data_IF_843535638447
#
_entry.id   IF_843535638447
#
_cell.length_a   1.000
_cell.length_b   1.000
_cell.length_c   1.000
_cell.angle_alpha   90.00
_cell.angle_beta   90.00
_cell.angle_gamma   90.00
#
_symmetry.space_group_name_H-M   'P 1'
#
loop_
_entity.id
_entity.type
_entity.pdbx_description
1 polymer ?
#
# COMPACT_ATOMS: atom_id res chain seq x y z
N UNK A 1 23.63 -10.49 3.27
CA UNK A 1 22.60 -11.38 3.74
C UNK A 1 21.83 -10.56 2.27
N UNK A 2 21.45 -11.43 1.03
CA UNK A 2 20.78 -11.48 0.20
C UNK A 2 19.22 -11.76 0.30
N UNK A 3 18.31 -11.21 -0.15
CA UNK A 3 17.01 -11.05 0.34
C UNK A 3 16.02 -11.14 -0.73
N UNK A 4 15.27 -11.77 -1.15
CA UNK A 4 14.41 -12.19 -2.30
C UNK A 4 13.13 -11.38 -1.39
N UNK A 5 12.58 -10.25 -2.35
CA UNK A 5 11.38 -9.92 -1.84
C UNK A 5 10.41 -10.35 -3.17
N UNK A 6 9.30 -10.80 -2.37
CA UNK A 6 7.93 -10.92 -3.68
C UNK A 6 6.50 -10.51 -3.01
N UNK A 7 6.07 -10.19 -3.97
CA UNK A 7 4.63 -9.28 -3.91
C UNK A 7 4.01 -10.26 -4.80
N UNK A 8 3.00 -11.09 -4.37
CA UNK A 8 1.94 -12.06 -5.16
C UNK A 8 0.56 -11.31 -5.13
N UNK A 9 0.68 -11.09 -6.43
CA UNK A 9 -1.15 -10.63 -6.13
C UNK A 9 -1.90 -12.08 -7.52
N UNK A 10 -3.06 -11.70 -7.41
CA UNK A 10 -3.58 -12.95 -8.22
C UNK A 10 -3.62 -13.22 -9.51
N UNK A 11 -2.87 -12.35 -10.72
CA UNK A 11 -2.60 -12.29 -11.86
C UNK A 11 -0.94 -11.96 -12.28
N UNK A 12 -0.52 -11.91 -10.77
CA UNK A 12 1.26 -11.03 -11.15
C UNK A 12 2.05 -11.30 -10.19
N UNK A 13 3.47 -11.34 -10.61
CA UNK A 13 4.13 -11.63 -8.86
C UNK A 13 5.58 -10.30 -8.99
N UNK A 14 5.39 -9.65 -8.86
CA UNK A 14 6.35 -8.41 -8.24
C UNK A 14 7.93 -8.98 -7.48
N UNK A 15 8.93 -8.44 -7.76
CA UNK A 15 10.12 -9.35 -7.04
C UNK A 15 11.03 -8.18 -7.28
N UNK A 16 11.56 -7.90 -6.08
CA UNK A 16 13.13 -7.23 -5.60
C UNK A 16 14.23 -7.93 -4.58
N UNK A 17 15.32 -8.29 -5.68
CA UNK A 17 16.40 -8.68 -4.63
C UNK A 17 17.40 -7.59 -4.16
N UNK A 18 17.71 -7.65 -2.91
CA UNK A 18 18.47 -6.71 -2.07
C UNK A 18 19.71 -7.54 -1.37
N UNK A 19 20.80 -6.44 -1.51
CA UNK A 19 21.79 -6.89 -0.33
C UNK A 19 21.85 -6.40 0.39
N UNK A 20 21.37 -6.66 1.25
CA UNK A 20 21.28 -5.77 2.80
C UNK A 20 22.30 -5.74 3.70
N UNK A 21 23.47 -5.56 3.25
CA UNK A 21 24.73 -4.99 3.81
C UNK A 21 24.86 -3.78 2.99
N UNK A 22 24.48 -3.17 2.15
CA UNK A 22 24.14 -1.99 1.51
C UNK A 22 23.10 -1.58 1.36
N UNK A 23 22.22 -2.41 1.43
CA UNK A 23 20.79 -2.24 0.94
C UNK A 23 20.58 -1.72 -0.13
N UNK A 24 21.39 -2.07 -1.54
CA UNK A 24 20.88 -2.40 -2.75
C UNK A 24 20.17 -3.00 -3.50
N UNK A 25 19.73 -2.30 -4.26
CA UNK A 25 18.78 -3.67 -5.22
C UNK A 25 19.71 -4.17 -6.31
N UNK A 26 19.54 -5.23 -6.26
CA UNK A 26 20.34 -6.13 -7.10
C UNK A 26 19.96 -6.56 -8.45
N UNK A 27 18.31 -6.57 -8.32
CA UNK A 27 17.21 -7.24 -9.30
C UNK A 27 16.52 -6.60 -9.02
N UNK A 28 15.15 -6.18 -9.70
CA UNK A 28 13.66 -5.96 -9.81
C UNK A 28 13.03 -6.42 -11.27
N UNK A 29 11.88 -6.71 -10.89
CA UNK A 29 11.09 -6.74 -11.74
C UNK A 29 9.85 -7.44 -11.99
N UNK A 30 9.01 -7.91 -12.60
CA UNK A 30 7.82 -8.49 -12.03
C UNK A 30 7.11 -9.50 -13.44
N UNK A 31 6.41 -9.95 -13.05
CA UNK A 31 5.32 -10.87 -14.14
C UNK A 31 4.09 -10.71 -14.04
N UNK A 32 3.30 -10.45 -15.44
CA UNK A 32 2.07 -10.05 -15.79
C UNK A 32 1.41 -10.66 -16.46
N UNK A 33 -0.57 -10.58 -16.46
CA UNK A 33 -0.87 -11.74 -16.99
C UNK A 33 -0.64 -12.83 -16.82
N UNK A 34 -0.41 -14.01 -15.19
CA UNK A 34 -0.32 -15.09 -14.89
C UNK A 34 -1.68 -15.65 -14.86
N UNK A 35 -1.42 -17.45 -15.71
CA UNK A 35 -3.14 -17.76 -15.94
C UNK A 35 -3.63 -17.19 -17.19
N UNK A 36 -2.91 -16.09 -18.10
CA UNK A 36 -3.86 -15.44 -19.24
C UNK A 36 -3.07 -15.29 -20.23
N UNK A 37 -3.26 -15.32 -21.79
CA UNK A 37 -2.66 -15.66 -22.67
C UNK A 37 -1.54 -13.90 -22.88
N UNK A 38 -0.45 -14.59 -23.40
CA UNK A 38 0.79 -13.35 -23.38
C UNK A 38 0.93 -12.94 -22.10
N UNK A 39 1.58 -13.92 -21.26
CA UNK A 39 1.83 -13.04 -20.25
C UNK A 39 3.67 -13.27 -20.37
N UNK A 40 4.24 -12.52 -19.14
CA UNK A 40 5.81 -12.19 -19.76
C UNK A 40 6.31 -11.53 -18.61
N UNK A 41 7.67 -11.37 -17.94
CA UNK A 41 8.26 -11.29 -17.08
C UNK A 41 9.00 -9.70 -17.24
N UNK A 42 8.95 -8.57 -16.93
CA UNK A 42 9.32 -7.28 -17.03
C UNK A 42 10.66 -7.23 -16.41
N UNK A 43 11.69 -7.02 -16.35
CA UNK A 43 12.75 -7.06 -15.46
C UNK A 43 13.38 -5.48 -15.81
N UNK A 44 13.97 -4.73 -14.62
CA UNK A 44 15.00 -3.50 -14.64
C UNK A 44 16.19 -3.93 -14.48
N UNK A 45 17.15 -3.40 -15.58
CA UNK A 45 18.94 -4.01 -15.28
C UNK A 45 19.12 -2.64 -14.29
N UNK A 46 20.49 -2.84 -14.16
CA UNK A 46 21.20 -1.49 -13.35
C UNK A 46 21.28 -0.61 -14.39
N UNK A 47 21.41 -0.60 -15.53
CA UNK A 47 21.38 0.81 -16.02
C UNK A 47 19.84 1.16 -16.55
N UNK A 48 19.24 1.17 -15.92
CA UNK A 48 17.65 1.64 -15.36
C UNK A 48 16.93 0.86 -17.16
N UNK A 49 17.73 0.14 -18.23
CA UNK A 49 16.58 0.04 -19.26
C UNK A 49 15.82 -1.50 -18.76
N UNK A 50 14.75 -1.37 -19.19
CA UNK A 50 13.63 -2.65 -19.42
C UNK A 50 13.68 -3.43 -20.05
N UNK A 51 13.19 -4.49 -19.78
CA UNK A 51 13.91 -6.16 -20.82
C UNK A 51 12.30 -6.44 -20.66
N UNK A 52 11.34 -7.03 -21.87
CA UNK A 52 10.42 -7.77 -21.45
C UNK A 52 10.98 -9.20 -22.32
N UNK A 53 10.60 -10.33 -21.31
CA UNK A 53 10.36 -11.98 -21.59
C UNK A 53 9.46 -12.54 -21.34
N UNK A 54 9.12 -12.76 -22.83
CA UNK A 54 7.64 -13.54 -23.18
C UNK A 54 7.90 -15.09 -22.76
N UNK A 55 6.76 -15.61 -22.19
CA UNK A 55 7.05 -16.72 -21.38
C UNK A 55 5.97 -17.23 -21.11
N UNK A 56 4.73 -18.39 -21.64
CA UNK A 56 3.71 -18.92 -20.76
C UNK A 56 4.01 -18.99 -19.47
N UNK A 57 3.32 -18.45 -18.37
CA UNK A 57 3.08 -18.69 -17.24
C UNK A 57 1.55 -18.53 -16.60
N UNK A 58 1.17 -20.63 -16.60
CA UNK A 58 0.05 -20.65 -16.00
C UNK A 58 -0.35 -20.60 -14.37
N UNK A 59 0.37 -20.38 -13.88
CA UNK A 59 0.71 -20.68 -12.51
C UNK A 59 1.96 -19.77 -11.86
N UNK A 60 1.55 -20.00 -10.60
CA UNK A 60 2.78 -18.47 -9.40
C UNK A 60 3.60 -19.75 -9.57
N UNK A 61 3.91 -20.94 -9.38
CA UNK A 61 5.07 -21.56 -9.47
C UNK A 61 6.01 -21.38 -10.65
N UNK A 62 4.94 -21.78 -11.63
CA UNK A 62 6.11 -21.40 -12.87
C UNK A 62 6.46 -20.06 -12.98
N UNK A 63 5.56 -18.93 -12.53
CA UNK A 63 6.35 -17.38 -12.31
C UNK A 63 7.31 -17.43 -11.69
N UNK A 64 6.94 -17.70 -10.09
CA UNK A 64 8.46 -17.81 -9.30
C UNK A 64 9.56 -18.76 -9.77
N UNK A 65 9.43 -20.25 -10.41
CA UNK A 65 10.45 -20.57 -11.28
C UNK A 65 11.36 -19.73 -12.46
N UNK A 66 10.34 -18.95 -13.04
CA UNK A 66 11.12 -18.04 -13.95
C UNK A 66 11.73 -17.13 -13.60
N UNK A 67 10.85 -16.36 -12.78
CA UNK A 67 12.14 -15.40 -11.52
C UNK A 67 13.39 -15.89 -11.40
N UNK A 68 13.34 -16.93 -10.69
CA UNK A 68 14.65 -17.37 -9.90
C UNK A 68 15.68 -17.76 -11.17
N UNK A 69 15.25 -18.62 -12.02
CA UNK A 69 16.16 -19.43 -13.25
C UNK A 69 16.40 -17.40 -13.63
N UNK A 70 15.80 -16.58 -13.99
CA UNK A 70 16.41 -15.24 -14.45
C UNK A 70 17.21 -14.42 -13.80
N UNK A 71 16.97 -15.06 -12.33
CA UNK A 71 18.19 -13.65 -11.48
C UNK A 71 19.61 -14.84 -11.65
N UNK A 72 19.77 -16.13 -12.06
CA UNK A 72 20.80 -16.98 -12.13
C UNK A 72 21.69 -17.17 -13.54
N UNK A 73 20.69 -16.31 -14.72
CA UNK A 73 20.80 -16.54 -16.04
C UNK A 73 22.42 -15.64 -16.30
N UNK A 74 23.08 -16.03 -17.34
CA UNK A 74 23.62 -15.45 -17.79
C UNK A 74 24.26 -13.85 -18.31
N UNK A 75 22.68 -13.88 -19.11
CA UNK A 75 22.37 -12.53 -19.89
C UNK A 75 21.68 -11.85 -18.92
N UNK A 76 20.45 -12.19 -17.68
CA UNK A 76 20.35 -11.34 -17.11
C UNK A 76 20.52 -11.68 -15.14
N UNK A 77 21.40 -12.09 -14.87
CA UNK A 77 21.48 -12.77 -13.77
C UNK A 77 22.18 -11.59 -12.70
N UNK A 78 21.82 -11.52 -11.64
CA UNK A 78 21.85 -10.70 -10.38
C UNK A 78 22.98 -12.05 -9.42
N UNK A 79 23.08 -13.16 -9.44
CA UNK A 79 23.79 -13.77 -8.63
C UNK A 79 24.01 -15.08 -9.36
N UNK A 80 25.23 -16.13 -8.97
CA UNK A 80 25.81 -17.25 -10.05
C UNK A 80 24.69 -18.68 -9.57
N UNK A 81 24.16 -18.41 -8.17
CA UNK A 81 23.80 -19.19 -8.06
C UNK A 81 22.27 -18.97 -6.59
N UNK A 82 21.61 -20.05 -6.81
CA UNK A 82 20.02 -19.74 -6.46
C UNK A 82 21.01 -19.78 -4.53
N UNK A 83 21.88 -20.60 -4.09
CA UNK A 83 21.84 -20.44 -2.70
C UNK A 83 22.75 -19.45 -2.18
N UNK A 84 22.49 -18.58 -2.79
CA UNK A 84 23.22 -16.97 -2.75
C UNK A 84 21.57 -16.48 -2.11
N UNK A 85 20.51 -16.55 -2.34
CA UNK A 85 19.59 -16.07 -1.50
C UNK A 85 19.51 -17.11 0.12
N UNK A 86 19.52 -15.95 0.92
CA UNK A 86 19.94 -16.30 1.99
C UNK A 86 17.71 -16.48 2.86
N UNK A 87 17.22 -15.60 2.14
CA UNK A 87 15.98 -15.78 2.93
C UNK A 87 15.05 -15.08 1.89
N UNK A 88 13.77 -15.24 2.27
CA UNK A 88 12.79 -14.69 1.23
C UNK A 88 11.47 -13.91 2.22
N UNK A 89 11.46 -12.55 1.71
CA UNK A 89 10.10 -11.28 2.65
C UNK A 89 8.87 -11.66 1.41
N UNK A 90 7.40 -12.24 2.26
CA UNK A 90 6.59 -12.32 1.62
C UNK A 90 5.87 -11.06 2.22
N UNK A 91 5.00 -10.17 1.21
CA UNK A 91 3.88 -8.86 1.26
C UNK A 91 2.71 -9.91 1.30
N UNK A 92 2.19 -9.94 2.08
CA UNK A 92 1.01 -10.33 2.95
C UNK A 92 0.04 -9.55 2.91
N UNK A 93 -1.34 -9.61 2.77
CA UNK A 93 -2.16 -8.75 2.82
C UNK A 93 -2.63 -8.58 4.23
N UNK A 94 -4.01 -9.65 4.37
CA UNK A 94 -4.46 -9.69 5.54
C UNK A 94 -4.13 -10.46 6.80
N UNK A 95 -3.28 -10.34 7.73
CA UNK A 95 -3.12 -10.58 9.31
C UNK A 95 -4.83 -11.38 9.66
N UNK A 96 -5.40 -10.63 9.46
CA UNK A 96 -6.58 -10.71 10.65
C UNK A 96 -5.49 -9.98 12.16
N UNK A 97 -6.76 -10.12 13.68
CA UNK A 97 -5.98 -9.95 14.48
C UNK A 97 -4.76 -10.68 15.08
N UNK A 98 -4.48 -11.70 14.17
CA UNK A 98 -3.46 -12.81 14.75
C UNK A 98 -1.88 -12.33 14.59
N UNK A 99 -1.71 -11.70 13.19
CA UNK A 99 -0.46 -10.99 12.81
C UNK A 99 -0.41 -9.40 12.97
N UNK A 100 -0.05 -8.57 14.37
CA UNK A 100 0.41 -7.70 14.90
C UNK A 100 1.86 -7.16 14.66
N UNK A 101 2.80 -8.31 13.84
CA UNK A 101 3.93 -7.47 13.49
C UNK A 101 4.45 -8.71 12.43
N UNK A 102 5.92 -8.43 11.48
CA UNK A 102 6.23 -9.56 10.48
C UNK A 102 6.92 -10.58 11.21
N UNK A 103 6.78 -12.10 10.84
CA UNK A 103 6.55 -13.74 11.51
C UNK A 103 7.54 -14.20 10.35
N UNK A 104 8.55 -14.98 11.12
CA UNK A 104 9.26 -16.36 10.15
C UNK A 104 7.57 -17.21 9.88
N UNK A 105 7.87 -17.66 8.80
CA UNK A 105 6.60 -18.48 8.05
C UNK A 105 6.98 -20.05 8.14
N UNK A 106 5.79 -20.21 9.08
CA UNK A 106 6.23 -22.16 9.79
C UNK A 106 4.50 -22.82 9.44
N UNK A 107 4.54 -23.48 9.83
CA UNK A 107 3.09 -24.46 9.11
C UNK A 107 1.81 -24.06 10.35
N UNK A 108 2.16 -23.34 11.47
CA UNK A 108 1.30 -22.94 12.74
C UNK A 108 1.15 -21.36 11.63
N UNK A 109 1.97 -20.91 11.66
CA UNK A 109 1.10 -19.22 10.89
C UNK A 109 0.72 -19.45 9.48
N UNK A 110 1.42 -20.08 8.72
CA UNK A 110 0.20 -21.08 7.65
C UNK A 110 -1.04 -20.90 7.99
N UNK A 111 -1.36 -21.83 9.04
CA UNK A 111 -2.48 -22.38 9.03
C UNK A 111 -3.46 -21.13 9.82
N UNK A 112 -2.77 -20.62 10.76
CA UNK A 112 -3.33 -19.47 10.67
C UNK A 112 -3.86 -18.05 9.56
N UNK A 113 -2.66 -18.05 8.60
CA UNK A 113 -3.32 -17.22 7.54
C UNK A 113 -4.12 -17.62 6.51
N UNK A 114 -4.22 -19.17 6.53
CA UNK A 114 -5.23 -19.72 6.17
C UNK A 114 -6.38 -19.04 6.72
N UNK A 115 -6.74 -19.34 7.73
CA UNK A 115 -7.78 -19.11 8.26
C UNK A 115 -8.63 -17.30 8.48
N UNK A 116 -7.80 -16.79 8.12
CA UNK A 116 -7.84 -15.29 7.60
C UNK A 116 -8.44 -15.38 6.14
N UNK A 117 -8.44 -16.05 5.23
CA UNK A 117 -8.57 -15.88 4.12
C UNK A 117 -10.32 -15.18 3.93
N UNK A 118 -11.14 -15.98 4.17
CA UNK A 118 -12.35 -15.10 4.17
C UNK A 118 -12.26 -13.28 4.27
N UNK A 119 -11.47 -12.77 5.09
CA UNK A 119 -11.16 -11.64 5.00
C UNK A 119 -10.60 -10.99 3.89
N UNK A 120 -9.56 -11.33 3.28
CA UNK A 120 -9.04 -11.53 2.02
C UNK A 120 -9.51 -12.50 0.89
N UNK A 121 -10.61 -12.62 0.43
CA UNK A 121 -10.72 -13.84 -0.65
C UNK A 121 -9.77 -13.67 -1.83
N UNK A 122 -9.92 -12.69 -2.22
CA UNK A 122 -8.96 -11.75 -3.26
C UNK A 122 -7.42 -12.42 -3.27
N UNK A 123 -6.79 -11.70 -2.00
CA UNK A 123 -5.44 -11.46 -1.93
C UNK A 123 -4.60 -12.53 -1.49
N UNK A 124 -5.21 -13.23 -0.26
CA UNK A 124 -4.75 -14.19 0.88
C UNK A 124 -4.23 -15.52 -0.09
N UNK A 125 -5.43 -15.78 -0.69
CA UNK A 125 -5.13 -17.30 -1.67
C UNK A 125 -3.89 -16.89 -2.30
N UNK A 126 -3.36 -15.54 -3.09
CA UNK A 126 -2.59 -15.30 -4.06
C UNK A 126 -1.22 -15.53 -3.33
N UNK A 127 -1.05 -14.69 -2.46
CA UNK A 127 -0.20 -14.70 -1.23
C UNK A 127 0.41 -16.13 -0.92
N UNK A 128 -0.27 -17.00 -0.40
CA UNK A 128 -0.33 -18.50 0.07
C UNK A 128 0.31 -19.07 -1.08
N UNK A 129 -0.15 -19.14 -3.07
CA UNK A 129 0.69 -19.65 -3.92
C UNK A 129 2.10 -19.30 -3.93
N UNK A 130 1.93 -17.83 -3.74
CA UNK A 130 3.61 -17.54 -3.54
C UNK A 130 4.73 -17.88 -2.63
N UNK A 131 4.06 -18.17 -1.57
CA UNK A 131 4.49 -19.04 -0.36
C UNK A 131 5.01 -20.60 -0.51
N UNK A 132 3.86 -21.14 -1.00
CA UNK A 132 4.52 -22.48 -1.42
C UNK A 132 4.83 -22.80 -2.53
N UNK A 133 5.03 -21.79 -3.57
CA UNK A 133 5.94 -22.17 -4.84
C UNK A 133 7.27 -22.05 -4.01
N UNK A 134 7.55 -21.20 -3.37
CA UNK A 134 9.27 -20.68 -2.92
C UNK A 134 9.30 -22.18 -1.95
N UNK A 135 9.06 -22.51 -0.86
CA UNK A 135 9.03 -23.53 -0.72
C UNK A 135 9.44 -25.18 -1.49
N UNK A 136 8.45 -24.89 -2.63
CA UNK A 136 8.91 -26.06 -3.44
C UNK A 136 10.04 -25.87 -3.77
N UNK A 137 10.19 -24.79 -4.26
CA UNK A 137 11.37 -24.24 -5.56
C UNK A 137 12.77 -24.10 -4.16
N UNK A 138 13.14 -23.66 -2.98
CA UNK A 138 13.87 -23.47 -2.59
C UNK A 138 13.65 -23.76 -0.57
N UNK A 139 13.22 -25.21 -0.54
CA UNK A 139 12.99 -26.06 0.53
C UNK A 139 13.81 -25.39 2.06
N UNK A 140 14.81 -25.15 1.71
CA UNK A 140 15.37 -24.77 3.10
C UNK A 140 15.81 -22.99 3.29
N UNK A 141 15.12 -22.30 2.49
CA UNK A 141 15.43 -20.60 2.64
C UNK A 141 14.05 -20.58 3.45
N UNK A 142 14.51 -19.75 4.54
CA UNK A 142 13.85 -19.24 5.37
C UNK A 142 12.97 -18.19 4.85
N UNK A 143 11.22 -18.40 5.46
CA UNK A 143 10.65 -17.19 4.44
C UNK A 143 10.02 -16.53 5.65
N UNK A 144 9.85 -15.07 5.71
CA UNK A 144 9.13 -13.94 5.76
C UNK A 144 8.02 -13.42 5.66
N UNK A 145 7.11 -13.39 6.34
CA UNK A 145 5.45 -12.87 5.95
C UNK A 145 5.54 -11.27 6.68
N UNK A 146 5.13 -10.73 6.34
CA UNK A 146 4.77 -8.93 6.25
C UNK A 146 3.66 -8.68 6.29
N UNK A 147 2.81 -8.11 6.82
CA UNK A 147 1.39 -7.87 6.81
C UNK A 147 1.03 -6.53 6.52
N UNK A 148 0.70 -6.54 5.25
CA UNK A 148 -0.25 -4.52 5.49
C UNK A 148 -1.16 -4.12 6.70
N UNK A 149 -1.74 -5.11 7.33
CA UNK A 149 -2.97 -5.19 8.36
C UNK A 149 -1.89 -4.87 9.69
N UNK A 150 -0.95 -5.40 9.43
CA UNK A 150 -0.28 -5.76 11.10
C UNK A 150 0.06 -4.23 11.37
N UNK A 151 0.63 -3.28 11.15
CA UNK A 151 0.92 -1.49 11.83
C UNK A 151 -0.41 -1.27 12.05
N UNK A 152 -1.37 -1.67 11.79
CA UNK A 152 -3.13 -1.36 12.36
C UNK A 152 -3.52 -1.84 13.45
N UNK A 153 -2.56 -2.83 14.15
CA UNK A 153 -2.78 -3.16 15.31
C UNK A 153 -2.83 -2.89 16.61
N UNK A 154 -2.25 -1.67 16.44
CA UNK A 154 -1.83 -0.89 17.53
C UNK A 154 -2.90 0.09 18.07
N UNK A 155 -4.60 -0.05 16.52
CA UNK A 155 -5.13 0.98 16.91
C UNK A 155 -6.27 0.97 18.45
N UNK A 156 -6.43 1.78 18.55
CA UNK A 156 -7.39 1.11 20.22
C UNK A 156 -9.18 0.83 19.95
N UNK A 157 -9.53 0.24 20.71
CA UNK A 157 -10.67 -0.49 20.36
C UNK A 157 -12.15 0.51 19.65
N UNK A 158 -11.94 1.40 20.47
CA UNK A 158 -12.96 2.78 20.59
C UNK A 158 -12.78 3.18 18.93
N UNK A 159 -11.55 3.16 18.12
CA UNK A 159 -10.79 3.31 16.74
C UNK A 159 -11.26 2.30 15.58
N UNK A 160 -11.44 1.11 15.94
CA UNK A 160 -11.50 -0.07 15.27
C UNK A 160 -12.80 -0.19 15.14
N UNK A 161 -13.25 -0.33 16.27
CA UNK A 161 -14.84 -0.81 16.36
C UNK A 161 -15.76 0.09 15.39
N UNK A 162 -16.81 -1.01 14.54
CA UNK A 162 -17.48 -0.35 13.61
C UNK A 162 -19.14 -0.30 15.04
N UNK A 163 -20.19 0.77 14.91
CA UNK A 163 -20.76 0.98 15.56
C UNK A 163 -22.22 0.32 15.34
N UNK A 164 -21.69 -0.94 15.07
CA UNK A 164 -22.86 -1.96 15.02
C UNK A 164 -23.00 -3.14 16.00
N UNK A 165 -24.08 -4.20 15.89
CA UNK A 165 -23.89 -5.45 16.66
C UNK A 165 -22.68 -5.80 17.48
N UNK A 166 -22.21 -5.70 18.44
CA UNK A 166 -21.00 -6.27 18.67
C UNK A 166 -20.75 -8.28 18.74
N UNK A 167 -22.09 -8.43 17.88
CA UNK A 167 -22.05 -9.81 17.93
C UNK A 167 -21.13 -10.14 16.42
N UNK A 168 -21.33 -9.27 15.94
CA UNK A 168 -20.64 -9.52 14.61
C UNK A 168 -19.36 -9.12 14.17
N UNK A 169 -18.64 -8.59 15.35
CA UNK A 169 -17.23 -8.62 15.61
C UNK A 169 -16.93 -9.90 16.23
N UNK A 170 -17.48 -10.39 17.47
CA UNK A 170 -17.23 -11.77 17.99
C UNK A 170 -17.15 -12.86 17.05
N UNK A 171 -18.06 -12.83 16.19
CA UNK A 171 -18.28 -14.01 15.48
C UNK A 171 -17.64 -14.08 13.75
N UNK A 172 -17.20 -12.45 13.65
CA UNK A 172 -16.92 -12.51 12.11
C UNK A 172 -15.61 -11.87 11.93
N UNK A 173 -15.02 -11.28 12.89
CA UNK A 173 -14.12 -10.11 12.93
C UNK A 173 -14.39 -8.96 12.83
N UNK A 174 -15.93 -8.52 12.56
CA UNK A 174 -16.08 -7.23 11.36
C UNK A 174 -15.59 -5.79 12.47
N UNK A 175 -14.81 -5.40 11.67
CA UNK A 175 -13.77 -4.12 12.37
C UNK A 175 -12.83 -3.18 11.27
N UNK A 176 -12.47 -2.37 11.28
CA UNK A 176 -11.37 -1.78 10.69
C UNK A 176 -9.76 -2.58 11.27
N UNK A 177 -9.90 -2.97 9.87
CA UNK A 177 -7.94 -3.52 9.95
C UNK A 177 -7.25 -2.19 9.60
N UNK A 178 -7.73 -1.99 8.05
CA UNK A 178 -6.78 -1.13 7.81
C UNK A 178 -5.40 -1.44 6.98
N UNK A 179 -4.98 -0.63 5.84
CA UNK A 179 -4.43 -2.09 4.59
C UNK A 179 -2.59 -0.85 4.33
N UNK A 180 -1.95 -1.09 3.46
CA UNK A 180 -0.36 -0.14 3.26
C UNK A 180 -0.03 0.26 4.61
N UNK A 181 -0.26 -1.10 5.32
CA UNK A 181 0.31 -0.77 6.88
C UNK A 181 2.01 -0.56 6.86
N UNK A 182 3.01 -1.20 5.75
CA UNK A 182 4.19 -1.67 5.20
C UNK A 182 4.51 -0.13 4.88
N UNK A 183 3.72 0.40 3.85
CA UNK A 183 4.11 1.81 3.57
C UNK A 183 4.15 3.07 5.10
N UNK A 184 3.16 2.87 5.51
CA UNK A 184 2.59 4.27 6.31
C UNK A 184 3.65 4.02 7.29
N UNK A 185 4.40 2.73 8.16
CA UNK A 185 5.34 2.30 9.15
C UNK A 185 6.60 3.27 8.49
N UNK A 186 6.78 2.50 6.98
CA UNK A 186 7.80 2.91 6.44
C UNK A 186 8.44 4.46 6.78
N UNK A 187 6.90 5.41 5.85
CA UNK A 187 7.41 6.51 5.52
C UNK A 187 6.84 7.87 7.05
N UNK A 188 6.20 7.35 8.29
CA UNK A 188 5.97 7.67 9.34
C UNK A 188 7.92 7.94 10.01
N UNK A 189 8.18 6.23 10.22
CA UNK A 189 9.42 6.22 10.76
C UNK A 189 10.70 7.14 9.40
N UNK A 190 10.42 6.51 8.37
CA UNK A 190 11.60 7.47 7.90
C UNK A 190 11.37 8.83 7.62
N UNK A 191 10.28 9.89 7.43
CA UNK A 191 10.02 10.94 8.17
C UNK A 191 10.32 12.21 9.32
N UNK A 192 10.92 11.39 10.13
CA UNK A 192 11.60 11.82 11.47
C UNK A 192 12.90 11.43 11.73
N UNK A 193 13.58 10.32 10.64
CA UNK A 193 14.80 10.54 10.35
C UNK A 193 15.64 11.86 8.99
N UNK A 194 14.77 11.84 8.38
CA UNK A 194 14.73 13.49 7.66
C UNK A 194 14.74 13.91 7.81
N UNK A 195 13.93 14.27 8.72
CA UNK A 195 13.44 15.86 9.67
C UNK A 195 14.57 16.01 10.78
N UNK A 196 15.45 15.10 11.25
CA UNK A 196 15.85 14.78 12.93
C UNK A 196 15.36 15.06 14.06
N UNK A 197 13.94 14.63 13.66
CA UNK A 197 13.21 14.48 15.00
C UNK A 197 13.04 13.56 15.94
N UNK A 198 12.49 13.22 17.04
CA UNK A 198 12.14 11.98 17.33
C UNK A 198 10.85 11.63 17.26
N UNK A 199 10.72 10.03 17.11
CA UNK A 199 9.61 9.14 16.80
C UNK A 199 8.43 9.52 17.87
N UNK A 200 9.09 9.50 19.08
CA UNK A 200 8.64 9.62 20.46
C UNK A 200 7.93 11.21 20.57
N UNK A 201 6.49 11.45 21.18
CA UNK A 201 6.31 12.52 21.25
C UNK A 201 5.83 13.24 19.77
N UNK A 202 5.89 12.49 18.69
CA UNK A 202 5.13 12.67 17.27
C UNK A 202 4.60 12.57 16.89
N UNK A 203 2.94 13.55 16.47
CA UNK A 203 2.36 13.44 15.47
C UNK A 203 2.05 13.43 14.16
N UNK A 204 2.33 12.58 13.43
CA UNK A 204 2.08 12.23 12.30
C UNK A 204 1.01 11.87 11.36
N UNK A 205 0.80 12.43 10.58
CA UNK A 205 -0.77 12.09 9.37
C UNK A 205 0.42 11.59 8.02
N UNK A 206 0.19 10.38 8.05
CA UNK A 206 0.32 9.25 6.29
C UNK A 206 -0.29 9.58 5.77
N UNK A 207 -0.33 10.07 4.41
CA UNK A 207 -0.85 9.59 3.28
C UNK A 207 -0.54 9.44 2.38
N UNK A 208 -0.73 8.29 1.83
CA UNK A 208 -0.14 6.87 1.16
C UNK A 208 -1.35 7.16 0.07
N UNK A 209 -0.85 7.69 -1.06
CA UNK A 209 -2.30 8.29 -2.57
C UNK A 209 -1.50 7.87 -3.55
N UNK A 210 -2.55 7.17 -4.22
CA UNK A 210 -2.22 6.32 -5.47
C UNK A 210 -3.59 5.79 -6.00
N UNK A 211 -3.52 4.73 -6.82
CA UNK A 211 -4.77 4.10 -7.50
C UNK A 211 -5.38 3.65 -6.56
N UNK A 212 -4.80 3.16 -5.21
CA UNK A 212 -5.58 3.08 -3.78
C UNK A 212 -5.06 4.29 -3.21
N UNK A 213 -5.39 4.63 -2.08
CA UNK A 213 -5.17 5.74 -1.01
C UNK A 213 -5.64 5.33 0.32
N UNK A 214 -4.86 5.63 1.22
CA UNK A 214 -5.03 5.35 2.65
C UNK A 214 -4.02 6.84 3.29
N UNK A 215 -5.00 7.00 4.90
CA UNK A 215 -4.43 7.92 5.56
C UNK A 215 -4.19 7.51 6.71
N UNK A 216 -3.42 7.62 7.72
CA UNK A 216 -3.16 6.66 8.80
C UNK A 216 -2.83 8.14 9.85
N UNK A 217 -3.42 7.75 10.92
CA UNK A 217 -2.80 8.76 12.35
C UNK A 217 -1.94 7.65 12.65
N UNK A 218 -0.48 8.48 12.76
CA UNK A 218 0.56 7.93 13.44
C UNK A 218 0.88 8.58 15.13
N UNK A 219 1.11 7.76 16.33
CA UNK A 219 1.25 8.78 17.07
C UNK A 219 2.71 8.33 17.59
N UNK A 220 3.46 8.46 18.70
CA UNK A 220 4.40 7.71 18.70
C UNK A 220 5.10 7.01 18.48
N UNK A 221 4.85 6.69 16.94
CA UNK A 221 5.31 5.53 16.27
C UNK A 221 4.42 4.27 15.84
N UNK A 222 3.16 4.54 16.21
CA UNK A 222 1.87 3.64 16.29
C UNK A 222 1.12 3.82 15.50
N UNK A 223 0.02 3.77 14.90
CA UNK A 223 -1.12 3.85 14.35
C UNK A 223 -1.98 4.05 15.45
N UNK A 224 -2.70 5.00 15.33
CA UNK A 224 -4.09 5.01 16.41
C UNK A 224 -5.13 5.20 15.44
N UNK A 225 -5.39 5.44 14.52
CA UNK A 225 -6.07 5.32 13.09
C UNK A 225 -6.02 5.22 11.47
N UNK A 226 -6.95 4.62 11.01
CA UNK A 226 -6.38 4.76 9.60
C UNK A 226 -7.42 4.75 8.34
N UNK A 227 -7.37 5.30 7.52
CA UNK A 227 -8.51 5.36 6.57
C UNK A 227 -9.20 4.24 6.05
N UNK A 228 -8.85 3.18 5.57
CA UNK A 228 -9.03 2.22 5.27
C UNK A 228 -10.17 0.97 6.29
N UNK A 229 -10.62 0.08 5.75
CA UNK A 229 -12.04 -0.41 7.11
C UNK A 229 -11.65 -1.89 7.03
N UNK A 230 -12.78 -2.78 6.92
CA UNK A 230 -12.47 -4.24 7.28
C UNK A 230 -11.83 -4.34 5.71
N UNK A 231 -12.19 -4.15 4.70
CA UNK A 231 -11.74 -4.07 3.33
C UNK A 231 -10.61 -3.08 2.61
N UNK A 232 -10.37 -3.17 1.37
CA UNK A 232 -9.44 -1.55 1.04
C UNK A 232 -10.37 -0.41 0.35
N UNK A 233 -11.47 -0.14 0.89
CA UNK A 233 -12.89 0.12 0.00
C UNK A 233 -13.13 1.37 0.71
N UNK A 234 -13.23 1.02 1.85
CA UNK A 234 -13.43 2.66 2.99
C UNK A 234 -12.30 3.90 2.93
N UNK A 235 -13.04 5.09 3.07
CA UNK A 235 -11.85 6.21 3.41
C UNK A 235 -12.17 6.90 2.21
N UNK A 236 -11.08 7.54 1.46
CA UNK A 236 -10.54 7.70 0.55
C UNK A 236 -11.25 7.70 -0.76
N UNK A 237 -11.58 8.63 -1.53
CA UNK A 237 -12.07 8.65 -2.95
C UNK A 237 -10.96 7.52 -3.71
N UNK A 238 -10.88 6.96 -4.53
CA UNK A 238 -9.85 6.16 -4.99
C UNK A 238 -9.72 6.16 -6.80
N UNK A 239 -8.72 5.39 -7.09
CA UNK A 239 -8.95 5.57 -9.34
C UNK A 239 -10.25 4.93 -9.54
N UNK A 240 -10.68 3.95 -8.96
CA UNK A 240 -11.87 2.67 -9.06
C UNK A 240 -13.27 2.55 -8.24
N UNK A 241 -12.48 2.81 -7.05
CA UNK A 241 -13.21 2.79 -5.50
C UNK A 241 -13.86 3.88 -4.63
N UNK A 242 -14.84 4.04 -4.10
CA UNK A 242 -16.10 5.14 -3.68
C UNK A 242 -14.95 5.65 -2.91
N UNK A 243 -14.79 4.77 -1.82
CA UNK A 243 -14.19 5.65 -0.76
C UNK A 243 -15.62 5.69 0.23
N UNK A 244 -15.32 6.10 1.10
CA UNK A 244 -16.67 6.46 1.88
C UNK A 244 -17.86 6.48 1.03
N UNK A 245 -19.05 6.28 2.00
CA UNK A 245 -20.41 6.37 1.01
C UNK A 245 -21.31 5.66 2.09
N UNK A 246 -22.54 6.41 2.35
CA UNK A 246 -23.38 6.21 2.91
C UNK A 246 -24.69 4.55 3.14
N UNK A 247 -24.10 3.92 3.96
CA UNK A 247 -24.81 2.71 3.94
C UNK A 247 -26.34 2.48 3.44
N UNK A 248 -27.39 3.36 3.85
CA UNK A 248 -28.85 3.64 3.01
C UNK A 248 -28.22 3.72 1.65
N UNK A 249 -27.63 5.05 1.23
CA UNK A 249 -27.51 5.07 -0.24
C UNK A 249 -26.98 3.47 -1.26
N UNK A 250 -26.02 2.79 -0.24
CA UNK A 250 -25.39 1.25 -0.45
C UNK A 250 -26.86 0.58 -1.01
N UNK A 251 -27.83 0.37 0.14
CA UNK A 251 -29.29 -0.51 -0.19
C UNK A 251 -30.06 0.38 -1.26
N UNK A 252 -30.52 1.48 -1.11
CA UNK A 252 -31.05 2.20 -2.48
C UNK A 252 -30.70 1.64 -3.65
N UNK A 253 -29.25 1.64 -4.19
CA UNK A 253 -28.85 1.50 -5.08
C UNK A 253 -28.71 0.08 -5.62
N UNK A 254 -28.72 -0.82 -4.43
CA UNK A 254 -28.95 -2.50 -4.55
C UNK A 254 -30.18 -2.70 -5.03
N UNK A 255 -31.21 -1.97 -4.71
CA UNK A 255 -32.81 -2.09 -4.84
C UNK A 255 -32.62 -1.15 -6.22
N UNK A 256 -32.62 -0.29 -6.89
CA UNK A 256 -32.33 0.77 -8.03
C UNK A 256 -31.96 0.10 -9.33
N UNK A 257 -30.48 -0.71 -9.06
CA UNK A 257 -30.09 -1.54 -10.02
C UNK A 257 -30.43 -2.38 -9.91
N UNK A 258 -31.00 -3.38 -9.30
CA UNK A 258 -31.30 -5.09 -9.07
C UNK A 258 -29.93 -5.53 -8.75
N UNK A 259 -28.80 -5.04 -8.07
CA UNK A 259 -27.65 -5.47 -7.67
C UNK A 259 -27.66 -6.83 -6.49
N UNK A 260 -27.24 -7.71 -6.41
CA UNK A 260 -26.56 -8.35 -5.42
C UNK A 260 -25.41 -7.88 -4.63
N UNK A 261 -24.82 -8.80 -3.95
CA UNK A 261 -23.78 -8.44 -3.14
C UNK A 261 -22.35 -8.30 -4.26
N UNK A 262 -22.31 -9.38 -5.01
CA UNK A 262 -21.11 -9.10 -5.96
C UNK A 262 -21.50 -8.00 -6.57
N UNK A 263 -22.95 -7.51 -7.84
CA UNK A 263 -22.99 -6.75 -8.31
C UNK A 263 -22.85 -5.25 -7.58
N UNK A 264 -22.99 -4.75 -6.41
CA UNK A 264 -22.88 -4.21 -5.50
C UNK A 264 -21.28 -3.91 -5.17
N UNK A 265 -20.55 -5.19 -4.70
CA UNK A 265 -19.27 -4.89 -4.53
C UNK A 265 -18.44 -5.01 -5.60
N UNK A 266 -18.75 -5.22 -6.71
CA UNK A 266 -18.28 -4.68 -8.27
C UNK A 266 -18.19 -3.13 -8.33
N UNK A 267 -19.51 -2.55 -8.30
CA UNK A 267 -20.12 -1.08 -8.42
C UNK A 267 -18.77 -0.24 -7.65
N UNK A 268 -18.62 -1.27 -6.59
CA UNK A 268 -17.88 0.29 -5.42
C UNK A 268 -16.51 0.46 -5.76
N UNK A 269 -15.92 -1.08 -5.88
CA UNK A 269 -14.64 -1.18 -5.65
C UNK A 269 -13.98 -0.72 -7.32
N UNK A 270 -14.67 -1.48 -8.32
CA UNK A 270 -14.15 -1.33 -9.84
C UNK A 270 -14.83 -0.28 -10.92
N UNK A 271 -16.13 -0.10 -10.72
CA UNK A 271 -16.41 1.17 -11.48
C UNK A 271 -16.96 3.06 -10.44
N UNK A 272 -16.74 2.91 -9.69
CA UNK A 272 -16.84 4.43 -8.64
C UNK A 272 -15.28 4.84 -8.70
N UNK A 273 -15.59 6.01 -7.70
CA UNK A 273 -14.00 6.87 -7.44
C UNK A 273 -13.74 8.04 -8.87
N UNK A 274 -12.71 7.80 -9.02
CA UNK A 274 -12.27 8.73 -10.62
C UNK A 274 -13.12 8.32 -11.43
N UNK A 275 -13.06 7.20 -11.79
CA UNK A 275 -13.45 6.36 -12.88
C UNK A 275 -15.09 6.36 -13.06
N UNK A 276 -15.48 6.60 -11.68
CA UNK A 276 -17.15 6.48 -11.58
C UNK A 276 -17.88 7.86 -12.24
N UNK A 277 -16.69 9.24 -11.46
CA UNK A 277 -17.12 10.44 -11.85
C UNK A 277 -16.61 11.14 -12.58
N UNK A 278 -15.53 10.88 -13.69
CA UNK A 278 -14.73 11.51 -14.35
C UNK A 278 -15.39 10.57 -15.76
N UNK A 279 -15.69 9.29 -15.63
CA UNK A 279 -15.97 8.31 -16.67
C UNK A 279 -15.15 8.28 -17.86
N UNK A 280 -14.03 8.60 -18.17
CA UNK A 280 -13.13 8.41 -18.83
C UNK A 280 -11.63 7.91 -18.73
N UNK A 281 -10.90 8.04 -17.25
CA UNK A 281 -10.12 7.50 -16.68
C UNK A 281 -10.17 7.14 -15.37
N UNK A 282 -9.27 6.13 -14.45
CA UNK A 282 -9.11 5.93 -13.03
C UNK A 282 -7.64 6.63 -12.89
N UNK A 283 -6.70 7.20 -13.93
CA UNK A 283 -5.69 7.01 -14.20
C UNK A 283 -5.83 9.19 -13.60
N UNK A 284 -5.29 9.32 -12.53
CA UNK A 284 -4.60 10.75 -11.50
C UNK A 284 -4.02 11.63 -12.76
N UNK A 285 -3.34 11.32 -13.76
CA UNK A 285 -2.47 12.00 -14.61
C UNK A 285 -3.26 12.50 -15.59
N UNK A 286 -4.36 11.78 -16.31
CA UNK A 286 -5.42 11.97 -17.38
C UNK A 286 -6.18 12.83 -16.60
N UNK A 287 -7.11 12.88 -14.88
CA UNK A 287 -7.28 13.58 -14.68
C UNK A 287 -6.87 14.94 -14.40
N UNK A 288 -5.76 15.02 -13.81
CA UNK A 288 -5.20 16.39 -13.67
C UNK A 288 -5.13 17.51 -15.23
N UNK A 289 -5.42 16.59 -15.91
CA UNK A 289 -4.56 17.00 -17.40
C UNK A 289 -6.50 17.76 -18.27
N UNK A 290 -7.33 17.20 -17.32
CA UNK A 290 -8.64 17.38 -18.20
C UNK A 290 -9.22 18.63 -17.50
N UNK A 291 -8.78 18.64 -15.88
CA UNK A 291 -9.37 19.51 -14.76
C UNK A 291 -8.85 20.79 -15.11
N UNK A 292 -7.24 20.85 -15.36
CA UNK A 292 -6.65 22.09 -15.77
C UNK A 292 -6.83 22.58 -17.23
N UNK A 293 -7.63 21.52 -18.20
CA UNK A 293 -8.54 21.84 -19.48
C UNK A 293 -10.12 22.60 -19.47
N UNK A 294 -10.15 22.47 -18.35
CA UNK A 294 -11.68 23.04 -17.44
C UNK A 294 -12.72 22.34 -17.84
N UNK A 295 -13.02 20.85 -17.88
CA UNK A 295 -13.40 19.82 -17.89
C UNK A 295 -14.28 19.36 -17.05
N UNK A 296 -15.67 20.13 -16.80
CA UNK A 296 -16.58 19.97 -15.57
C UNK A 296 -16.29 19.09 -14.60
N UNK A 297 -16.66 17.77 -15.70
CA UNK A 297 -16.53 16.34 -14.51
C UNK A 297 -15.32 16.21 -13.86
N UNK A 298 -14.03 16.34 -14.93
CA UNK A 298 -12.35 16.36 -13.93
C UNK A 298 -12.59 17.15 -13.28
N UNK A 299 -12.91 18.47 -13.37
CA UNK A 299 -12.91 19.41 -11.99
C UNK A 299 -13.58 18.77 -10.77
N UNK A 300 -15.00 18.84 -11.28
CA UNK A 300 -15.83 18.05 -10.02
C UNK A 300 -14.75 16.54 -9.46
N UNK A 301 -14.48 15.83 -9.99
CA UNK A 301 -13.87 14.53 -9.57
C UNK A 301 -12.32 14.71 -8.94
N UNK A 302 -11.55 16.04 -9.25
CA UNK A 302 -10.96 16.54 -8.95
C UNK A 302 -10.56 17.34 -7.52
N UNK A 303 -11.58 18.16 -7.32
CA UNK A 303 -12.42 18.62 -6.00
C UNK A 303 -12.70 17.64 -5.08
N UNK A 304 -13.48 17.13 -5.51
CA UNK A 304 -13.95 15.37 -4.54
C UNK A 304 -12.98 14.98 -3.64
N UNK A 305 -11.59 14.46 -4.78
CA UNK A 305 -10.59 13.74 -4.43
C UNK A 305 -10.11 14.71 -3.45
N UNK A 306 -9.84 15.78 -3.65
CA UNK A 306 -8.70 16.65 -2.59
C UNK A 306 -9.83 16.66 -1.51
N UNK A 307 -10.60 16.83 -1.42
CA UNK A 307 -11.69 17.32 -0.58
C UNK A 307 -11.69 16.24 0.69
N UNK A 308 -11.83 14.76 0.00
CA UNK A 308 -11.66 13.69 0.78
C UNK A 308 -10.51 13.80 2.04
N UNK A 309 -9.36 13.83 1.18
CA UNK A 309 -8.11 13.99 2.10
C UNK A 309 -7.84 15.15 2.82
N UNK A 310 -8.48 15.99 2.94
CA UNK A 310 -8.28 17.43 3.89
C UNK A 310 -8.75 16.89 4.63
N UNK A 311 -10.38 16.23 4.09
CA UNK A 311 -11.32 16.11 5.68
C UNK A 311 -10.73 14.73 6.93
N UNK A 312 -9.74 13.91 6.11
CA UNK A 312 -8.96 12.62 6.83
C UNK A 312 -7.49 13.53 7.69
N UNK A 313 -7.35 14.24 6.98
CA UNK A 313 -6.42 14.79 7.87
C UNK A 313 -6.71 15.68 8.83
N UNK A 314 -8.11 16.50 8.86
CA UNK A 314 -8.35 17.58 9.62
C UNK A 314 -8.91 16.28 10.54
N UNK A 315 -9.75 15.17 10.57
CA UNK A 315 -9.90 13.84 11.57
C UNK A 315 -8.94 13.61 12.44
N UNK A 316 -8.19 13.47 11.68
CA UNK A 316 -6.74 12.59 12.29
C UNK A 316 -6.13 13.73 13.05
N UNK A 317 -5.67 14.90 12.65
CA UNK A 317 -5.34 16.39 13.32
C UNK A 317 -6.11 15.97 14.88
N UNK A 318 -7.09 16.40 14.30
CA UNK A 318 -8.60 16.07 15.79
C UNK A 318 -8.05 14.80 16.82
N UNK A 319 -8.15 13.99 16.30
CA UNK A 319 -7.90 12.51 17.07
C UNK A 319 -7.03 12.69 17.39
N UNK A 320 -5.92 13.11 17.26
CA UNK A 320 -4.54 12.84 18.24
C UNK A 320 -4.30 14.37 18.95
N UNK A 321 -5.28 15.11 18.55
CA UNK A 321 -5.00 16.45 19.98
C UNK A 321 -4.05 16.96 19.16
N UNK A 322 -3.55 17.37 17.66
CA UNK A 322 -2.66 18.22 17.03
C UNK A 322 -2.15 17.25 16.05
N UNK A 323 -0.92 17.78 15.11
CA UNK A 323 -0.41 17.44 14.02
C UNK A 323 0.82 17.97 13.56
N UNK A 324 2.32 17.56 13.83
CA UNK A 324 3.59 17.66 13.95
C UNK A 324 4.03 17.77 12.43
N UNK A 325 3.56 16.31 11.56
CA UNK A 325 4.05 16.76 10.34
C UNK A 325 2.84 15.69 9.45
N UNK A 326 3.29 16.38 7.76
CA UNK A 326 2.38 15.37 7.49
C UNK A 326 2.93 15.10 6.34
N UNK A 327 2.54 14.15 5.60
CA UNK A 327 3.78 13.17 4.69
C UNK A 327 2.43 12.84 3.85
N UNK A 328 3.47 12.97 2.73
CA UNK A 328 2.75 12.52 0.89
C UNK A 328 3.43 11.57 0.84
N UNK A 329 3.25 10.41 0.59
CA UNK A 329 3.72 9.09 -0.94
C UNK A 329 2.75 8.32 -1.37
N UNK A 330 3.02 7.57 -2.05
CA UNK A 330 2.31 7.00 -2.86
C UNK A 330 1.98 7.70 -4.33
N UNK A 331 2.06 6.56 -5.56
CA UNK A 331 2.53 7.70 -7.03
C UNK A 331 1.68 8.70 -7.15
N UNK A 332 0.60 9.07 -6.61
CA UNK A 332 -0.50 10.24 -6.71
C UNK A 332 0.28 11.21 -5.35
N UNK A 333 0.45 11.09 -3.79
CA UNK A 333 1.73 11.87 -3.31
C UNK A 333 3.10 12.51 -3.58
N UNK A 334 3.41 11.51 -4.48
CA UNK A 334 5.13 11.79 -4.51
C UNK A 334 5.40 12.42 -5.97
N UNK A 335 4.00 12.57 -6.41
CA UNK A 335 4.72 12.84 -7.97
C UNK A 335 3.25 13.94 -8.56
N UNK A 336 2.32 14.11 -7.68
CA UNK A 336 1.76 15.37 -8.13
C UNK A 336 0.97 16.49 -7.24
N UNK A 337 2.10 17.71 -7.32
CA UNK A 337 1.78 19.10 -6.71
C UNK A 337 0.33 19.51 -5.85
N UNK A 338 -0.41 19.28 -7.39
CA UNK A 338 -2.16 20.25 -7.47
C UNK A 338 -2.58 18.67 -6.18
N UNK A 339 -1.98 17.45 -5.89
CA UNK A 339 -3.11 16.72 -5.23
C UNK A 339 -2.29 17.15 -3.82
N UNK A 340 -1.28 17.38 -3.23
CA UNK A 340 -0.96 18.06 -1.99
C UNK A 340 -1.38 19.13 -1.93
N UNK A 341 -1.03 20.08 -2.51
CA UNK A 341 -1.78 21.80 -2.69
C UNK A 341 -2.94 21.97 -2.07
N UNK A 342 -3.65 21.02 -2.84
CA UNK A 342 -5.06 21.17 -3.01
C UNK A 342 -5.68 20.24 -1.81
N UNK A 343 -4.99 19.14 -1.25
CA UNK A 343 -5.12 18.82 -0.17
C UNK A 343 -4.88 19.26 1.31
N UNK A 344 -4.22 20.29 1.08
CA UNK A 344 -3.47 21.23 2.15
C UNK A 344 -4.36 23.06 2.01
N UNK A 345 -4.98 22.70 1.07
CA UNK A 345 -5.63 24.29 1.21
C UNK A 345 -6.70 24.36 2.56
N UNK A 346 -6.64 25.49 2.86
CA UNK A 346 -7.73 25.62 3.75
C UNK A 346 -7.00 24.86 5.18
N UNK A 347 -5.92 24.51 5.78
CA UNK A 347 -5.38 23.59 6.84
C UNK A 347 -4.41 25.33 7.20
N UNK A 348 -4.25 26.54 6.81
CA UNK A 348 -3.73 26.88 7.57
C UNK A 348 -3.60 27.32 9.01
N UNK A 349 -5.58 27.26 9.49
CA UNK A 349 -5.97 27.43 10.54
C UNK A 349 -5.09 26.44 11.65
N UNK A 350 -4.85 25.09 11.40
CA UNK A 350 -4.09 24.32 12.13
C UNK A 350 -2.53 24.66 11.60
N UNK A 351 -2.03 25.45 10.96
CA UNK A 351 -0.71 25.77 10.97
C UNK A 351 0.43 25.08 9.63
N UNK A 352 -0.38 24.42 8.40
CA UNK A 352 -0.32 23.64 7.69
C UNK A 352 0.21 25.08 6.44
N UNK A 353 0.96 25.43 5.86
CA UNK A 353 0.98 26.27 5.11
C UNK A 353 2.46 25.53 3.88
N UNK A 354 2.17 25.31 2.40
CA UNK A 354 2.67 25.04 1.70
C UNK A 354 3.47 26.01 1.00
N UNK A 355 4.63 25.69 0.42
CA UNK A 355 4.85 26.11 -0.11
C UNK A 355 4.87 25.66 -1.83
N UNK A 356 4.51 27.19 -2.59
CA UNK A 356 4.54 26.22 -4.21
C UNK A 356 5.60 26.05 -4.94
N UNK A 357 6.74 26.52 -4.25
CA UNK A 357 8.16 26.56 -5.49
C UNK A 357 8.43 24.64 -4.94
N UNK A 358 8.98 24.50 -3.77
CA UNK A 358 9.22 23.41 -3.20
C UNK A 358 7.92 22.06 -3.16
N UNK A 359 6.98 22.71 -3.60
CA UNK A 359 6.14 21.76 -3.73
C UNK A 359 5.94 20.89 -5.27
N UNK A 360 6.83 21.63 -6.42
CA UNK A 360 7.44 21.30 -7.71
C UNK A 360 7.74 20.04 -7.62
N UNK A 361 8.66 19.46 -6.45
CA UNK A 361 9.24 17.98 -6.26
C UNK A 361 8.36 16.98 -6.84
N UNK A 362 8.98 16.20 -7.31
CA UNK A 362 8.47 14.30 -7.64
C UNK A 362 9.41 13.67 -7.35
N UNK A 363 9.15 12.86 -7.06
CA UNK A 363 9.59 11.00 -6.34
C UNK A 363 10.87 11.31 -5.40
N UNK A 364 11.09 12.26 -4.87
CA UNK A 364 12.07 12.31 -4.06
C UNK A 364 11.70 13.24 -2.97
N UNK A 365 12.66 12.86 -1.55
CA UNK A 365 12.38 13.43 -0.17
C UNK A 365 12.10 14.62 -0.39
N UNK A 366 11.65 15.61 0.10
CA UNK A 366 11.49 16.81 0.09
C UNK A 366 10.45 17.38 1.41
N UNK A 367 11.09 18.87 2.12
CA UNK A 367 10.09 19.46 2.82
C UNK A 367 9.31 20.42 1.65
N UNK A 368 7.98 20.70 1.87
CA UNK A 368 7.60 21.12 0.63
C UNK A 368 6.15 22.34 1.29
N UNK A 369 6.68 22.22 3.00
CA UNK A 369 6.35 23.60 3.67
C UNK A 369 6.72 24.86 3.53
N UNK A 370 6.25 25.93 4.26
CA UNK A 370 7.38 27.18 4.10
C UNK A 370 8.50 27.22 5.22
N UNK A 371 8.86 27.98 5.68
CA UNK A 371 10.02 27.77 6.62
C UNK A 371 9.24 28.17 7.95
N UNK A 372 7.99 28.91 7.55
CA UNK A 372 7.02 29.51 8.95
C UNK A 372 6.10 28.62 9.64
N UNK A 373 5.77 27.95 8.40
CA UNK A 373 4.59 26.28 8.94
C UNK A 373 4.99 25.64 9.78
N UNK A 374 4.14 26.12 11.03
CA UNK A 374 4.26 25.25 12.33
C UNK A 374 4.25 23.58 11.98
N UNK A 375 3.13 23.31 10.93
CA UNK A 375 3.04 21.89 10.88
C UNK A 375 3.97 21.50 9.43
N UNK A 376 5.17 20.31 9.49
CA UNK A 376 6.05 20.45 8.06
C UNK A 376 4.70 19.71 7.19
N UNK A 377 5.01 19.80 6.01
CA UNK A 377 4.48 18.97 4.86
C UNK A 377 5.68 18.95 3.81
N UNK A 378 5.84 17.48 4.28
CA UNK A 378 6.77 16.38 3.64
C UNK A 378 6.34 15.16 2.38
N UNK A 379 7.21 15.28 1.25
CA UNK A 379 7.21 13.86 0.58
C UNK A 379 7.97 13.11 0.50
N UNK A 380 7.77 11.61 1.18
CA UNK A 380 8.69 10.91 1.53
C UNK A 380 7.99 9.62 0.80
N UNK A 381 9.02 9.02 -0.18
CA UNK A 381 8.45 8.00 -1.66
C UNK A 381 8.44 6.66 -0.89
N UNK A 382 8.15 5.85 -0.94
CA UNK A 382 7.39 4.53 -0.05
C UNK A 382 8.86 3.13 -0.74
N UNK A 383 9.10 2.88 0.06
CA UNK A 383 9.82 1.56 -0.28
C UNK A 383 9.07 0.52 0.93
N UNK A 384 8.02 -0.23 0.27
CA UNK A 384 7.73 -1.32 0.95
C UNK A 384 8.79 -2.64 0.85
N UNK A 385 8.94 -2.71 0.14
CA UNK A 385 10.21 -3.38 -0.34
C UNK A 385 11.25 -4.00 0.70
N UNK A 386 11.60 -2.34 0.66
CA UNK A 386 12.84 -2.77 1.34
C UNK A 386 12.60 -2.75 3.14
N UNK A 387 11.55 -2.56 3.34
CA UNK A 387 10.92 -2.33 4.89
C UNK A 387 10.77 -3.70 4.77
N UNK A 388 10.23 -4.79 3.91
CA UNK A 388 10.16 -5.95 3.92
C UNK A 388 11.47 -7.01 4.02
N UNK A 389 12.35 -6.89 3.40
CA UNK A 389 14.05 -6.70 3.17
C UNK A 389 14.29 -6.34 4.65
N UNK A 390 14.24 -5.70 5.29
CA UNK A 390 14.53 -5.04 6.69
C UNK A 390 14.12 -5.81 7.89
N UNK A 391 12.44 -5.91 7.67
CA UNK A 391 11.86 -6.91 8.89
C UNK A 391 12.38 -8.60 8.65
N UNK A 392 12.86 -8.66 7.22
CA UNK A 392 13.09 -9.97 6.90
C UNK A 392 14.52 -10.51 7.70
N UNK A 393 15.39 -9.31 7.05
CA UNK A 393 16.80 -9.67 7.85
C UNK A 393 16.52 -9.20 9.55
N UNK A 394 15.93 -8.58 10.43
CA UNK A 394 15.73 -8.27 11.89
C UNK A 394 15.31 -9.92 12.24
N UNK A 395 13.92 -10.09 11.84
CA UNK A 395 13.63 -11.51 12.49
C UNK A 395 14.79 -12.78 12.21
N UNK A 396 15.06 -12.67 11.24
CA UNK A 396 16.17 -14.11 11.07
C UNK A 396 18.07 -13.44 12.00
N UNK A 397 18.02 -12.36 12.30
CA UNK A 397 19.13 -11.98 13.21
C UNK A 397 19.16 -11.98 14.65
N UNK A 398 18.05 -12.33 15.23
CA UNK A 398 17.25 -12.18 16.15
C UNK A 398 17.57 -14.06 16.51
N UNK A 399 17.28 -14.35 15.45
CA UNK A 399 17.58 -16.14 15.97
C UNK A 399 18.86 -16.75 16.30
#
# INVERSE_FOLDING_TARGET
MKILVLNCGSSSIKYKLFDMTTKEVMAQGGIEKIGLPGSFLKLTLPNGEKKILEKDVPEHTTGIDFILNTLVSEEYGAIKSLDEINAVGHRMVHGGEKFAKSVLIDQEVLDTFIACSDLAPLHNPANLKGVNAVSAILPNVPQVGVFDTAFHQTMPDYAYMYAVPYELYTKYGVRRYGFHGTSHRYVSKRVCEFLNIPVEGTKIITCHVGNGGSITAVKDGKSVDTSMGLTPLEGLMMGTRSGDIDGGAVTYIMEKEGLDATGISNLLNKKSGVMGVFEKSSDMRDLESAAAAGEPRAVLAENMYFYRIKKYIGAYAAAMGGVDVIVFTGGVGENQANARSGACEGLEYMGVKVDAEKNKTRGVEAIISTDDSKVKVVVIPTDEELMIASDTLDILSAQ
#
